data_IF_610141056809
#
_entry.id   IF_610141056809
#
_cell.length_a   1.000
_cell.length_b   1.000
_cell.length_c   1.000
_cell.angle_alpha   90.00
_cell.angle_beta   90.00
_cell.angle_gamma   90.00
#
_symmetry.space_group_name_H-M   'P 1'
#
loop_
_entity.id
_entity.type
_entity.pdbx_description
1 polymer ?
#
# COMPACT_ATOMS: atom_id res chain seq x y z
N UNK A 1 -5.69 -9.84 5.98
CA UNK A 1 -4.94 -9.03 5.37
C UNK A 1 -3.49 -10.32 4.87
N UNK A 2 -2.68 -9.96 3.76
CA UNK A 2 -1.58 -10.33 3.43
C UNK A 2 -0.81 -9.77 3.50
N UNK A 3 0.64 -10.06 3.21
CA UNK A 3 1.69 -8.83 3.03
C UNK A 3 2.70 -9.76 1.58
N UNK A 4 2.11 -8.98 0.57
CA UNK A 4 2.32 -8.79 -0.93
C UNK A 4 3.89 -8.01 -1.70
N UNK A 5 4.76 -8.66 -2.20
CA UNK A 5 5.56 -8.38 -2.58
C UNK A 5 5.55 -7.12 -3.69
N UNK A 6 6.26 -6.00 -3.89
CA UNK A 6 6.25 -5.17 -5.07
C UNK A 6 7.11 -4.99 -5.62
N UNK A 7 7.26 -5.32 -6.94
CA UNK A 7 7.96 -5.55 -8.12
C UNK A 7 8.64 -4.61 -8.94
N UNK A 8 8.13 -3.39 -8.85
CA UNK A 8 8.35 -1.90 -9.58
C UNK A 8 6.53 -2.25 -10.23
N UNK A 9 5.72 -2.42 -9.07
CA UNK A 9 4.71 -2.53 -8.94
C UNK A 9 4.06 -0.52 -9.50
N UNK A 10 2.93 -0.43 -10.60
CA UNK A 10 2.78 1.29 -10.77
C UNK A 10 1.32 1.25 -9.98
N UNK A 11 1.30 2.58 -9.78
CA UNK A 11 0.21 3.10 -8.59
C UNK A 11 -0.38 4.61 -9.52
N UNK A 12 -1.40 5.06 -9.96
CA UNK A 12 -1.73 6.06 -10.39
C UNK A 12 -2.62 6.11 -11.57
N UNK A 13 -2.49 6.67 -12.91
CA UNK A 13 -3.35 6.57 -13.81
C UNK A 13 -2.34 6.39 -15.18
N UNK A 14 -3.47 6.50 -16.52
CA UNK A 14 -2.27 5.86 -17.41
C UNK A 14 -1.78 6.96 -18.10
N UNK A 15 -1.84 7.64 -17.30
CA UNK A 15 -0.35 9.03 -17.99
C UNK A 15 0.49 9.58 -17.25
N UNK A 16 0.43 8.93 -15.99
CA UNK A 16 1.40 9.30 -14.73
C UNK A 16 1.08 8.41 -13.50
N UNK A 17 1.90 7.53 -13.43
CA UNK A 17 2.06 6.57 -12.41
C UNK A 17 3.11 6.86 -11.56
N UNK A 18 3.49 6.33 -10.40
CA UNK A 18 4.55 5.89 -9.55
C UNK A 18 4.87 4.50 -9.01
N UNK A 19 6.19 4.02 -9.21
CA UNK A 19 6.07 2.91 -9.39
C UNK A 19 7.12 2.94 -8.44
N UNK A 20 6.38 1.62 -7.46
CA UNK A 20 7.11 1.06 -5.81
C UNK A 20 7.50 -0.40 -5.88
N UNK A 21 8.79 -0.51 -5.14
CA UNK A 21 8.70 -1.90 -4.74
C UNK A 21 9.22 -1.93 -3.18
N UNK A 22 8.60 -3.07 -2.90
CA UNK A 22 9.03 -3.42 -1.40
C UNK A 22 7.77 -4.39 -1.26
N UNK A 23 7.67 -4.11 0.21
CA UNK A 23 6.31 -4.98 1.02
C UNK A 23 5.14 -4.44 0.92
N UNK A 24 3.75 -4.29 0.66
CA UNK A 24 2.96 -3.60 1.75
C UNK A 24 1.91 -5.18 1.94
N UNK A 25 0.59 -4.38 2.59
CA UNK A 25 -0.65 -5.01 2.83
C UNK A 25 -1.99 -5.17 2.49
N UNK A 26 -1.70 -6.17 1.83
CA UNK A 26 -3.06 -6.55 0.42
C UNK A 26 -4.59 -7.16 1.70
N UNK A 27 -5.39 -6.58 1.24
CA UNK A 27 -6.87 -7.54 1.55
C UNK A 27 -7.47 -7.65 0.08
N UNK A 28 -7.80 -9.08 0.31
CA UNK A 28 -8.33 -9.71 -0.90
C UNK A 28 -9.65 -9.02 -1.37
N UNK A 29 -10.21 -9.15 -2.16
CA UNK A 29 -11.22 -8.27 -2.73
C UNK A 29 -11.22 -6.69 -2.43
N UNK A 30 -10.34 -5.97 -1.65
CA UNK A 30 -10.26 -4.84 -1.99
C UNK A 30 -9.08 -3.83 -2.05
N UNK A 31 -7.92 -4.61 -2.21
CA UNK A 31 -6.55 -4.01 -2.80
C UNK A 31 -5.43 -3.83 -1.57
N UNK A 32 -4.54 -2.68 -1.85
CA UNK A 32 -3.09 -2.54 -0.89
C UNK A 32 -4.02 -1.74 -0.09
N UNK A 33 -3.45 -1.54 1.21
CA UNK A 33 -3.76 -0.40 2.53
C UNK A 33 -2.73 0.52 2.10
N UNK A 34 -3.16 1.98 2.16
CA UNK A 34 -2.88 3.54 1.88
C UNK A 34 -3.23 3.97 2.86
N UNK A 35 -2.45 5.12 3.57
CA UNK A 35 -3.20 6.43 3.91
C UNK A 35 -3.19 7.73 3.22
N UNK A 36 -4.43 8.18 3.21
CA UNK A 36 -5.17 9.47 2.87
C UNK A 36 -4.15 10.33 2.65
N UNK A 37 -3.50 10.81 3.72
CA UNK A 37 -2.43 11.80 4.26
C UNK A 37 -1.56 11.42 3.03
N UNK A 38 -0.81 10.31 2.19
CA UNK A 38 0.01 9.98 1.40
C UNK A 38 0.25 10.60 0.23
N UNK A 39 -0.73 11.11 -0.27
CA UNK A 39 -0.67 11.55 -1.66
C UNK A 39 -0.05 12.78 -2.20
N UNK A 40 0.54 12.31 -3.10
CA UNK A 40 1.19 13.08 -3.78
C UNK A 40 0.74 14.87 -4.10
N UNK A 41 1.57 15.05 -4.76
CA UNK A 41 1.19 16.39 -5.89
C UNK A 41 0.04 16.22 -6.55
N UNK A 42 0.33 15.26 -7.64
CA UNK A 42 -0.63 14.44 -8.80
C UNK A 42 -1.86 14.17 -8.30
N UNK A 43 -1.88 14.17 -6.70
CA UNK A 43 -3.47 13.02 -6.08
C UNK A 43 -3.13 12.03 -6.38
N UNK A 44 -1.61 11.18 -6.23
CA UNK A 44 -1.39 9.64 -6.43
C UNK A 44 -1.51 9.06 -4.94
N UNK A 45 -1.89 8.35 -4.86
CA UNK A 45 -1.81 7.53 -3.60
C UNK A 45 -1.24 5.48 -3.97
N UNK A 46 -0.13 6.12 -3.38
CA UNK A 46 0.61 4.75 -3.33
C UNK A 46 0.36 4.14 -1.95
N UNK A 47 0.81 2.31 -2.19
CA UNK A 47 0.44 1.76 -0.73
C UNK A 47 1.38 2.09 0.24
N UNK A 48 1.04 1.86 1.54
CA UNK A 48 2.20 2.28 2.47
C UNK A 48 3.00 1.00 2.67
N UNK A 49 4.17 1.35 2.88
CA UNK A 49 5.92 0.56 2.14
C UNK A 49 6.42 1.29 3.51
N UNK A 50 6.52 0.41 4.64
CA UNK A 50 7.41 0.88 5.82
C UNK A 50 8.61 0.74 5.40
N UNK A 51 10.13 1.73 5.59
CA UNK A 51 11.49 1.02 5.18
C UNK A 51 11.39 0.02 6.31
N UNK A 52 10.89 -0.75 7.05
CA UNK A 52 11.48 -2.05 7.67
C UNK A 52 11.19 -3.03 6.64
N UNK A 53 10.19 -2.97 5.75
CA UNK A 53 9.75 -3.77 4.46
C UNK A 53 9.29 -4.86 5.05
N UNK A 54 9.10 -6.04 5.21
CA UNK A 54 8.28 -7.56 5.15
C UNK A 54 8.57 -7.44 6.73
N UNK A 55 9.55 -7.18 7.81
CA UNK A 55 9.59 -7.48 8.76
C UNK A 55 8.63 -6.38 9.71
N UNK A 56 8.77 -5.06 9.37
CA UNK A 56 7.76 -4.37 10.33
C UNK A 56 6.58 -4.82 9.92
N UNK A 57 5.60 -4.64 8.32
CA UNK A 57 4.46 -5.21 8.51
C UNK A 57 3.98 -6.04 9.06
N UNK A 58 5.18 -7.20 9.10
CA UNK A 58 4.97 -8.64 9.97
C UNK A 58 4.68 -8.60 11.53
N UNK A 59 5.34 -7.29 12.06
CA UNK A 59 5.03 -6.79 13.61
C UNK A 59 3.71 -6.46 13.61
N UNK A 60 3.53 -5.64 12.22
CA UNK A 60 2.06 -5.01 12.71
C UNK A 60 0.94 -6.10 12.93
N UNK A 61 0.83 -7.02 12.20
CA UNK A 61 0.06 -8.07 12.02
C UNK A 61 0.26 -9.09 13.35
N UNK A 62 1.27 -8.89 13.57
CA UNK A 62 1.79 -10.19 14.88
C UNK A 62 0.99 -9.13 16.53
N UNK A 63 0.84 -7.78 16.06
CA UNK A 63 -0.21 -6.75 17.11
C UNK A 63 -0.94 -6.97 17.24
N UNK A 64 -2.08 -7.61 16.01
CA UNK A 64 -3.42 -7.80 15.72
C UNK A 64 -3.69 -6.88 15.05
N UNK A 65 -2.94 -6.43 14.30
CA UNK A 65 -2.77 -5.68 13.15
C UNK A 65 -2.64 -3.61 13.31
N UNK A 66 -4.05 -2.83 12.84
CA UNK A 66 -4.01 -1.78 12.81
C UNK A 66 -5.13 -1.31 13.89
N UNK A 67 -4.96 -0.14 14.88
CA UNK A 67 -5.47 -0.07 15.81
C UNK A 67 -6.62 0.65 15.07
N UNK A 68 -6.74 1.75 14.32
CA UNK A 68 -7.78 2.29 13.72
C UNK A 68 -7.76 2.17 12.10
N UNK A 69 -8.80 2.06 11.08
CA UNK A 69 -8.72 2.28 9.47
C UNK A 69 -9.28 4.06 9.30
N UNK A 70 -9.38 4.96 10.13
CA UNK A 70 -9.69 5.94 9.63
C UNK A 70 -8.97 6.71 8.77
N UNK A 71 -8.74 7.54 7.97
CA UNK A 71 -7.74 7.80 6.97
C UNK A 71 -7.15 7.22 6.22
N UNK A 72 -7.25 5.81 6.31
CA UNK A 72 -7.07 4.68 4.76
C UNK A 72 -7.99 4.64 3.68
N UNK A 73 -7.30 3.98 2.75
CA UNK A 73 -7.67 3.66 1.71
C UNK A 73 -6.92 2.34 1.07
N UNK A 74 -7.80 1.56 -0.05
CA UNK A 74 -7.36 0.73 -0.95
C UNK A 74 -7.22 0.92 -1.65
N UNK A 75 -5.75 0.99 -2.43
CA UNK A 75 -5.81 1.59 -4.16
C UNK A 75 -4.75 -0.11 -4.71
N UNK A 76 -5.29 -0.17 -5.87
CA UNK A 76 -4.90 -0.85 -6.65
C UNK A 76 -3.77 -0.55 -7.50
N UNK A 77 -2.52 -1.97 -7.97
CA UNK A 77 -2.05 -1.83 -9.15
C UNK A 77 -2.69 -1.33 -10.52
N UNK A 78 -1.47 -0.78 -11.24
CA UNK A 78 -2.36 0.28 -12.59
C UNK A 78 -2.09 -1.53 -13.32
N UNK A 79 -2.98 -1.76 -13.92
CA UNK A 79 -2.84 -2.82 -14.97
C UNK A 79 -2.97 -4.56 -14.22
N UNK A 80 -3.46 -4.89 -12.83
CA UNK A 80 -3.23 -5.71 -11.89
C UNK A 80 -4.88 -6.40 -12.16
#
# INVERSE_FOLDING_TARGET
MVIKRLKGAKFGTDRIARVVTGYALYEEGKGYIAFSSDRDEFGILAPYIPCGGKRALQSILDAGGFCSFDGMEYVQELGA
#
